data_IF_175829013001
#
_entry.id   IF_175829013001
#
_cell.length_a   1.000
_cell.length_b   1.000
_cell.length_c   1.000
_cell.angle_alpha   90.00
_cell.angle_beta   90.00
_cell.angle_gamma   90.00
#
_symmetry.space_group_name_H-M   'P 1'
#
loop_
_entity.id
_entity.type
_entity.pdbx_description
1 polymer ?
#
# COMPACT_ATOMS: atom_id res chain seq x y z
N UNK A 1 -5.62 -0.12 -42.18
CA UNK A 1 -5.95 1.06 -41.43
C UNK A 1 -6.40 1.65 -39.87
N UNK A 2 -5.77 1.42 -39.01
CA UNK A 2 -6.54 1.67 -37.86
C UNK A 2 -5.88 2.60 -36.76
N UNK A 3 -6.64 3.20 -36.93
CA UNK A 3 -6.50 4.69 -35.79
C UNK A 3 -6.12 4.57 -34.47
N UNK A 4 -5.03 4.80 -34.53
CA UNK A 4 -4.46 4.81 -32.76
C UNK A 4 -5.45 6.08 -32.43
N UNK A 5 -6.28 6.21 -31.32
CA UNK A 5 -6.43 6.58 -30.71
C UNK A 5 -5.83 7.07 -29.82
N UNK A 6 -4.88 8.30 -29.67
CA UNK A 6 -3.99 9.26 -28.78
C UNK A 6 -4.71 9.67 -27.75
N UNK A 7 -5.48 9.36 -26.59
CA UNK A 7 -5.94 10.11 -25.36
C UNK A 7 -5.06 10.87 -24.56
N UNK A 8 -5.00 12.24 -25.55
CA UNK A 8 -4.88 13.14 -24.87
C UNK A 8 -4.93 13.46 -23.36
N UNK A 9 -4.28 13.79 -22.76
CA UNK A 9 -4.41 14.43 -20.55
C UNK A 9 -4.70 15.43 -21.10
N UNK A 10 -5.79 15.82 -20.95
CA UNK A 10 -6.20 17.17 -20.73
C UNK A 10 -5.87 17.35 -19.13
N UNK A 11 -4.79 18.35 -19.24
CA UNK A 11 -4.55 19.20 -18.11
C UNK A 11 -5.95 20.35 -17.89
N UNK A 12 -6.63 20.11 -17.34
CA UNK A 12 -7.93 21.07 -16.85
C UNK A 12 -8.04 21.39 -15.42
N UNK A 13 -7.21 22.08 -15.08
CA UNK A 13 -7.04 23.06 -13.97
C UNK A 13 -8.80 23.14 -13.08
N UNK A 14 -8.92 21.66 -12.90
CA UNK A 14 -9.82 21.71 -12.02
C UNK A 14 -9.47 22.01 -10.39
N UNK A 15 -9.62 22.60 -9.48
CA UNK A 15 -9.17 22.66 -7.86
C UNK A 15 -10.25 20.99 -7.71
N UNK A 16 -9.10 19.60 -7.53
CA UNK A 16 -9.18 18.89 -7.25
C UNK A 16 -10.04 18.84 -5.84
N UNK A 17 -11.14 18.62 -5.42
CA UNK A 17 -11.95 18.46 -3.95
C UNK A 17 -10.74 17.81 -2.55
N UNK A 18 -9.39 18.40 -2.84
CA UNK A 18 -8.32 17.88 -2.00
C UNK A 18 -8.97 17.31 -0.29
N UNK A 19 -8.96 16.31 -0.11
CA UNK A 19 -9.37 15.87 1.58
C UNK A 19 -8.35 16.67 2.11
N UNK A 20 -8.81 16.79 3.63
CA UNK A 20 -7.70 16.99 4.90
C UNK A 20 -6.94 16.80 4.80
N UNK A 21 -6.06 15.32 4.90
CA UNK A 21 -5.11 15.42 5.03
C UNK A 21 -3.67 15.72 3.44
N UNK A 22 -4.48 16.05 2.60
CA UNK A 22 -3.64 16.15 1.54
C UNK A 22 -3.39 17.58 1.52
N UNK A 23 -4.39 18.56 1.89
CA UNK A 23 -4.67 20.12 2.12
C UNK A 23 -3.39 20.63 3.40
N UNK A 24 -3.79 19.93 4.43
CA UNK A 24 -2.56 19.98 5.53
C UNK A 24 -1.20 19.25 5.16
N UNK A 25 -0.95 18.43 4.32
CA UNK A 25 -0.12 17.86 3.97
C UNK A 25 1.07 18.75 2.67
N UNK A 26 0.08 19.72 1.92
CA UNK A 26 0.26 20.66 0.91
C UNK A 26 0.81 22.19 1.58
N UNK A 27 0.01 22.55 2.55
CA UNK A 27 -0.03 23.46 3.83
C UNK A 27 1.47 24.04 4.14
N UNK A 28 2.19 22.58 5.22
CA UNK A 28 3.70 21.82 5.41
C UNK A 28 4.33 21.81 4.50
N UNK A 29 4.12 21.77 3.23
CA UNK A 29 5.45 21.70 2.41
C UNK A 29 5.82 20.67 2.06
N UNK A 30 4.89 19.33 3.00
CA UNK A 30 5.38 17.90 2.73
C UNK A 30 4.88 17.14 1.38
N UNK A 31 5.82 16.39 0.54
CA UNK A 31 5.47 15.85 -0.94
C UNK A 31 5.02 14.75 -0.95
N UNK A 32 3.63 14.34 -1.89
CA UNK A 32 2.65 13.37 -1.77
C UNK A 32 1.77 13.91 -2.91
N UNK A 33 1.41 12.47 -3.86
CA UNK A 33 0.69 12.98 -4.76
C UNK A 33 -1.28 12.73 -4.57
N UNK A 34 -1.75 13.72 -4.37
CA UNK A 34 -3.17 13.18 -4.25
C UNK A 34 -3.78 12.59 -5.23
N UNK A 35 -4.53 11.23 -4.66
CA UNK A 35 -5.12 10.38 -6.16
C UNK A 35 -6.86 10.62 -6.22
N UNK A 36 -7.31 12.01 -5.85
CA UNK A 36 -8.79 11.57 -5.93
C UNK A 36 -9.31 10.95 -4.58
N UNK A 37 -10.38 10.78 -4.80
CA UNK A 37 -11.04 9.87 -3.80
C UNK A 37 -11.90 8.38 -4.38
N UNK A 38 -12.42 7.77 -3.32
CA UNK A 38 -12.66 6.57 -3.93
C UNK A 38 -14.42 6.25 -4.41
N UNK A 39 -14.94 5.75 -4.27
CA UNK A 39 -16.34 5.24 -4.35
C UNK A 39 -17.09 5.89 -3.27
N UNK A 40 -16.51 5.63 -2.07
CA UNK A 40 -17.27 5.80 -0.44
C UNK A 40 -16.81 7.30 -0.23
N UNK A 41 -16.22 8.03 -1.22
CA UNK A 41 -15.37 9.13 -0.79
C UNK A 41 -14.67 9.29 0.23
N UNK A 42 -13.47 8.45 -0.03
CA UNK A 42 -12.33 8.60 1.17
C UNK A 42 -11.06 8.92 0.12
N UNK A 43 -10.39 9.98 0.74
CA UNK A 43 -9.70 10.46 0.43
C UNK A 43 -8.27 9.24 0.50
N UNK A 44 -7.67 9.48 -1.05
CA UNK A 44 -6.37 8.56 -1.49
C UNK A 44 -5.16 9.74 -1.68
N UNK A 45 -3.93 9.32 -1.00
CA UNK A 45 -2.74 10.04 -1.02
C UNK A 45 -1.54 8.77 -1.72
N UNK A 46 -0.69 9.31 -2.42
CA UNK A 46 0.37 8.27 -2.78
C UNK A 46 1.71 9.18 -1.88
N UNK A 47 2.54 8.33 -1.56
CA UNK A 47 3.65 8.61 -0.69
C UNK A 47 5.10 8.20 -1.16
N UNK A 48 6.22 8.22 -1.30
CA UNK A 48 7.31 7.78 -1.85
C UNK A 48 7.50 7.00 0.21
N UNK A 49 8.35 5.73 -0.22
CA UNK A 49 9.05 5.05 0.72
C UNK A 49 9.92 5.78 2.08
N UNK A 50 10.28 7.03 1.59
CA UNK A 50 11.14 8.24 2.52
C UNK A 50 10.41 8.85 3.26
N UNK A 51 9.59 9.39 2.68
CA UNK A 51 8.88 10.19 3.65
C UNK A 51 7.94 9.46 4.42
N UNK A 52 7.50 8.33 4.10
CA UNK A 52 6.40 7.72 5.02
C UNK A 52 6.51 8.01 5.82
N UNK A 53 7.40 7.70 6.91
CA UNK A 53 7.19 7.17 8.17
C UNK A 53 7.29 8.57 8.80
N UNK A 54 7.67 9.53 8.68
CA UNK A 54 7.61 11.15 8.78
C UNK A 54 5.89 11.02 8.77
N UNK A 55 5.52 11.18 7.44
CA UNK A 55 3.90 11.46 7.20
C UNK A 55 2.94 10.67 8.23
N UNK A 56 3.29 9.10 8.43
CA UNK A 56 2.82 8.42 8.92
C UNK A 56 2.65 8.72 10.52
N UNK A 57 3.28 9.34 11.39
CA UNK A 57 3.83 9.53 12.90
C UNK A 57 2.40 11.12 12.51
N UNK A 58 2.66 12.14 11.70
CA UNK A 58 2.04 13.12 11.83
C UNK A 58 0.26 12.66 11.90
N UNK A 59 0.29 12.01 10.26
CA UNK A 59 -1.44 11.16 10.68
C UNK A 59 -1.63 10.81 11.66
N UNK A 60 -1.34 9.98 12.94
CA UNK A 60 -1.42 9.54 14.11
C UNK A 60 -1.76 10.51 14.75
N UNK A 61 -0.77 11.51 14.81
CA UNK A 61 -1.23 12.44 15.67
C UNK A 61 -2.50 13.38 15.25
N UNK A 62 -2.94 13.23 13.90
CA UNK A 62 -3.99 14.25 13.59
C UNK A 62 -5.37 13.06 13.23
N UNK A 63 -4.92 11.99 14.74
CA UNK A 63 -6.44 10.93 14.92
C UNK A 63 -6.47 9.97 14.57
N UNK A 64 -5.60 9.83 13.52
CA UNK A 64 -5.55 8.30 12.82
C UNK A 64 -5.11 6.99 13.32
N UNK A 65 -5.76 6.75 14.23
CA UNK A 65 -4.80 5.83 15.47
C UNK A 65 -5.20 4.60 15.06
N UNK A 66 -6.04 4.47 14.41
CA UNK A 66 -6.19 2.70 13.99
C UNK A 66 -5.98 2.58 12.23
N UNK A 67 -4.95 1.30 12.18
CA UNK A 67 -4.87 0.73 10.84
C UNK A 67 -5.75 -0.05 10.79
N UNK A 68 -6.91 -0.30 9.64
CA UNK A 68 -7.83 -0.85 9.74
C UNK A 68 -7.24 -2.25 8.79
N UNK A 69 -6.76 -2.04 7.59
CA UNK A 69 -6.43 -2.80 6.89
C UNK A 69 -4.74 -2.20 6.36
N UNK A 70 -3.70 -3.19 6.15
CA UNK A 70 -2.91 -3.04 5.35
C UNK A 70 -2.72 -4.02 4.33
N UNK A 71 -2.63 -3.89 3.00
CA UNK A 71 -2.40 -5.18 2.11
C UNK A 71 -1.46 -4.48 1.09
N UNK A 72 -0.87 -5.67 0.21
CA UNK A 72 -0.45 -5.54 -1.14
C UNK A 72 -0.76 -5.72 -2.42
N UNK A 73 -0.88 -4.82 -3.54
CA UNK A 73 -0.95 -5.71 -5.27
C UNK A 73 -0.12 -5.39 -5.97
N UNK A 74 0.04 -6.22 -6.54
CA UNK A 74 0.96 -6.24 -7.77
C UNK A 74 0.32 -5.50 -9.34
N UNK A 75 0.95 -4.37 -9.73
CA UNK A 75 0.43 -3.68 -10.64
C UNK A 75 0.27 -4.41 -12.19
N UNK A 76 1.45 -5.04 -12.48
CA UNK A 76 1.25 -5.97 -13.25
C UNK A 76 3.24 -6.89 -13.82
N UNK A 77 3.15 -7.69 -14.72
CA UNK A 77 4.80 -7.98 -15.08
C UNK A 77 5.66 -6.88 -15.34
N UNK A 78 6.66 -6.46 -14.79
CA UNK A 78 7.67 -5.74 -14.99
C UNK A 78 6.92 -4.22 -14.76
N UNK A 79 6.10 -4.11 -13.26
CA UNK A 79 5.11 -2.76 -13.20
C UNK A 79 5.70 -2.87 -11.54
N UNK A 80 5.72 -2.04 -10.99
CA UNK A 80 5.60 -1.60 -9.45
C UNK A 80 4.45 -2.43 -8.85
N UNK A 81 5.21 -2.98 -7.95
CA UNK A 81 4.51 -3.53 -6.36
C UNK A 81 3.59 -2.08 -5.71
N UNK A 82 2.79 -2.05 -4.80
CA UNK A 82 2.15 -1.15 -4.19
C UNK A 82 1.91 -1.58 -2.68
N UNK A 83 2.27 -1.16 -1.62
CA UNK A 83 1.70 -1.53 -0.27
C UNK A 83 0.37 -0.18 -0.14
N UNK A 84 -0.73 -0.51 0.44
CA UNK A 84 -1.67 0.09 0.56
C UNK A 84 -2.55 0.38 2.04
N UNK A 85 -2.33 1.14 3.07
CA UNK A 85 -2.50 1.59 3.97
C UNK A 85 -4.17 2.10 4.19
N UNK A 86 -4.69 1.72 4.90
CA UNK A 86 -6.21 1.80 5.29
C UNK A 86 -6.04 2.12 6.29
N UNK A 87 -6.63 3.97 7.32
CA UNK A 87 -5.73 3.78 8.08
C UNK A 87 -7.70 5.22 8.53
N UNK A 88 -8.18 5.13 9.74
CA UNK A 88 -9.34 5.53 9.99
C UNK A 88 -9.48 5.94 11.65
N UNK A 89 -10.00 7.28 11.31
CA UNK A 89 -9.84 8.18 12.92
C UNK A 89 -10.96 7.74 13.94
N UNK A 90 -10.52 6.61 14.67
CA UNK A 90 -11.29 6.25 15.62
C UNK A 90 -11.87 7.53 16.78
N UNK A 91 -12.88 7.60 17.41
CA UNK A 91 -13.60 8.07 18.16
C UNK A 91 -14.48 7.91 19.21
N UNK A 92 -14.84 7.78 20.38
CA UNK A 92 -15.92 7.51 20.85
C UNK A 92 -17.13 8.36 20.68
N UNK A 93 -17.54 9.12 20.10
CA UNK A 93 -19.06 9.78 19.14
C UNK A 93 -18.88 10.30 17.52
N UNK A 94 -17.90 9.00 16.91
CA UNK A 94 -18.05 9.63 15.60
C UNK A 94 -19.21 8.27 14.49
N UNK A 95 -20.64 8.70 14.86
CA UNK A 95 -21.20 7.69 13.75
C UNK A 95 -20.56 7.51 12.30
N UNK A 96 -19.83 8.33 11.84
CA UNK A 96 -19.27 7.66 10.59
C UNK A 96 -17.36 8.72 10.62
N UNK A 97 -16.77 7.52 11.23
CA UNK A 97 -15.67 7.94 11.28
C UNK A 97 -14.85 8.38 9.89
N UNK A 98 -13.53 9.09 10.10
CA UNK A 98 -13.15 9.62 8.74
C UNK A 98 -12.21 8.54 8.50
N UNK A 99 -12.11 8.39 7.24
CA UNK A 99 -10.78 7.22 6.31
C UNK A 99 -10.05 7.65 5.77
N UNK A 100 -8.56 7.51 5.32
CA UNK A 100 -7.92 7.74 4.41
C UNK A 100 -6.99 6.42 3.82
N UNK A 101 -6.92 6.64 2.75
CA UNK A 101 -5.67 5.35 2.50
C UNK A 101 -4.35 6.27 1.58
N UNK A 102 -3.80 5.61 2.26
CA UNK A 102 -2.28 5.78 1.54
C UNK A 102 -1.65 4.86 0.71
N UNK A 103 -1.23 4.98 -0.67
CA UNK A 103 -0.47 4.16 -1.69
C UNK A 103 1.31 4.36 -1.82
N UNK A 104 2.11 3.14 -1.77
CA UNK A 104 3.26 3.32 -1.37
C UNK A 104 3.52 2.57 -2.98
N UNK A 105 3.99 3.43 -3.66
CA UNK A 105 4.58 2.45 -5.37
C UNK A 105 5.85 2.24 -4.79
N UNK A 106 6.18 1.08 -5.02
CA UNK A 106 7.86 0.41 -5.10
C UNK A 106 8.44 -0.30 -6.59
N UNK A 107 9.42 -0.10 -6.76
CA UNK A 107 9.70 -1.08 -8.14
C UNK A 107 9.96 -2.57 -7.17
N UNK A 108 9.60 -3.33 -8.44
CA UNK A 108 9.78 -5.01 -7.82
C UNK A 108 10.84 -5.66 -7.86
N UNK A 109 11.68 -4.87 -8.17
CA UNK A 109 13.66 -5.60 -8.14
C UNK A 109 13.90 -4.87 -6.87
N UNK A 110 13.52 -3.32 -6.03
CA UNK A 110 13.63 -3.26 -4.62
C UNK A 110 12.24 -2.73 -4.23
N UNK A 111 11.82 -4.15 -3.98
CA UNK A 111 10.17 -3.62 -3.14
C UNK A 111 10.57 -3.80 -1.41
N UNK A 112 11.18 -2.72 -1.11
CA UNK A 112 11.50 -2.14 0.39
C UNK A 112 10.58 -0.91 0.77
N UNK A 113 9.50 -1.00 2.10
CA UNK A 113 9.14 0.18 2.56
C UNK A 113 9.37 -0.21 4.07
N UNK A 114 9.21 1.29 4.91
CA UNK A 114 9.73 1.17 6.09
C UNK A 114 8.39 0.46 6.91
N UNK A 115 8.19 -0.34 7.86
CA UNK A 115 7.55 -0.65 8.51
C UNK A 115 6.87 -0.02 9.47
N UNK A 116 5.11 -0.18 9.07
CA UNK A 116 4.58 0.98 10.34
C UNK A 116 4.27 0.11 11.46
N UNK A 117 4.91 -1.11 12.17
CA UNK A 117 3.96 -1.57 12.63
C UNK A 117 4.54 -1.32 14.57
N UNK A 118 6.05 0.26 14.21
CA UNK A 118 6.08 0.70 15.59
C UNK A 118 4.70 1.42 15.46
N UNK A 119 4.57 2.49 14.70
CA UNK A 119 2.98 3.49 14.85
C UNK A 119 1.89 2.51 14.89
N UNK A 120 1.05 1.45 14.15
CA UNK A 120 0.23 0.65 14.54
C UNK A 120 0.40 -0.79 14.59
N UNK A 121 0.51 -1.66 15.64
CA UNK A 121 0.72 -2.82 16.26
C UNK A 121 -0.27 -3.88 15.05
N UNK A 122 -1.00 -3.36 14.41
CA UNK A 122 -2.34 -3.93 13.84
C UNK A 122 -1.19 -4.29 12.25
N UNK A 123 -0.24 -3.57 12.24
CA UNK A 123 0.48 -3.83 10.42
C UNK A 123 0.89 -5.06 10.84
N UNK A 124 1.12 -5.77 11.97
CA UNK A 124 2.55 -6.93 12.13
C UNK A 124 1.90 -8.09 11.39
N UNK A 125 1.18 -8.47 10.91
CA UNK A 125 0.45 -9.96 10.35
C UNK A 125 0.16 -9.57 9.25
N UNK A 126 -0.35 -8.24 8.31
CA UNK A 126 -0.38 -7.95 7.74
C UNK A 126 0.41 -7.50 6.49
N UNK A 127 1.42 -7.14 7.21
CA UNK A 127 2.59 -6.74 6.80
C UNK A 127 3.53 -8.09 6.26
N UNK A 128 3.47 -9.27 6.96
CA UNK A 128 3.66 -10.08 6.71
C UNK A 128 2.76 -11.28 5.99
N UNK A 129 1.78 -11.28 5.85
CA UNK A 129 1.40 -11.79 4.97
C UNK A 129 1.28 -10.72 3.32
N UNK A 130 1.69 -9.73 3.16
CA UNK A 130 1.87 -8.65 2.07
C UNK A 130 3.62 -9.59 1.64
N UNK A 131 4.34 -9.32 2.73
CA UNK A 131 5.61 -9.74 2.33
C UNK A 131 5.42 -11.25 1.72
N UNK A 132 5.15 -12.19 2.33
CA UNK A 132 4.45 -13.56 1.98
C UNK A 132 4.01 -13.98 0.85
N UNK A 133 3.15 -12.94 0.51
CA UNK A 133 2.48 -13.08 -0.90
C UNK A 133 3.54 -12.19 -2.07
N UNK A 134 3.67 -11.05 -1.87
CA UNK A 134 3.89 -9.86 -2.66
C UNK A 134 5.60 -10.00 -2.73
N UNK A 135 6.21 -9.88 -1.52
CA UNK A 135 8.10 -10.07 -1.36
C UNK A 135 7.74 -8.48 -0.90
N UNK A 136 6.97 -7.93 -0.57
CA UNK A 136 7.37 -6.50 -0.11
C UNK A 136 8.43 -6.67 0.86
N UNK A 137 9.31 -5.85 1.15
CA UNK A 137 10.23 -5.77 2.44
C UNK A 137 9.67 -4.99 3.61
N UNK A 138 9.27 -5.19 4.45
CA UNK A 138 8.92 -4.20 5.79
C UNK A 138 10.44 -3.72 6.49
N UNK A 139 10.44 -2.79 5.96
CA UNK A 139 12.49 -2.57 7.00
C UNK A 139 11.80 -2.33 8.09
N UNK A 140 12.70 -2.38 9.29
CA UNK A 140 12.18 -2.37 10.49
C UNK A 140 11.44 -2.96 10.93
N UNK A 141 10.31 -4.03 10.42
CA UNK A 141 9.98 -4.91 11.11
C UNK A 141 10.54 -5.98 11.79
N UNK A 142 9.89 -6.01 13.47
CA UNK A 142 10.21 -7.09 14.21
C UNK A 142 11.00 -8.56 14.18
N UNK A 143 9.47 -8.51 13.18
CA UNK A 143 9.72 -9.91 12.34
C UNK A 143 9.18 -10.46 11.86
N UNK A 144 10.12 -10.11 10.68
CA UNK A 144 9.19 -9.98 9.23
C UNK A 144 9.76 -11.50 8.87
N UNK A 145 8.30 -12.61 8.82
CA UNK A 145 8.64 -14.40 8.32
C UNK A 145 7.44 -14.44 7.46
N UNK A 146 7.82 -15.78 6.45
CA UNK A 146 6.38 -16.08 6.24
C UNK A 146 5.10 -16.36 7.38
N UNK A 147 3.89 -16.08 6.95
CA UNK A 147 2.86 -16.62 7.61
C UNK A 147 1.86 -17.86 7.02
N UNK A 148 1.71 -17.73 5.54
CA UNK A 148 0.45 -18.70 4.93
C UNK A 148 1.26 -19.69 3.89
N UNK A 149 2.72 -19.68 3.56
CA UNK A 149 3.45 -20.50 2.83
C UNK A 149 4.36 -20.97 3.66
N UNK A 150 4.88 -22.39 3.54
CA UNK A 150 6.08 -22.95 4.07
C UNK A 150 6.99 -22.05 4.14
N UNK A 151 8.12 -22.24 4.58
CA UNK A 151 9.01 -21.75 5.40
C UNK A 151 10.33 -21.63 3.80
N UNK A 152 10.41 -22.94 3.37
CA UNK A 152 11.38 -22.90 1.95
C UNK A 152 10.24 -22.73 0.75
N UNK A 153 9.13 -22.16 0.70
CA UNK A 153 8.71 -21.61 -0.81
C UNK A 153 9.34 -20.99 -1.40
N UNK A 154 9.47 -21.27 -2.42
CA UNK A 154 10.29 -20.31 -3.53
C UNK A 154 9.32 -19.36 -4.29
N UNK A 155 9.48 -17.94 -4.00
CA UNK A 155 8.81 -16.81 -4.59
C UNK A 155 7.92 -16.37 -3.91
N UNK A 156 6.86 -15.79 -5.03
CA UNK A 156 5.95 -14.84 -4.22
C UNK A 156 4.20 -14.92 -5.10
N UNK A 157 3.49 -15.83 -4.56
CA UNK A 157 2.03 -16.55 -5.13
C UNK A 157 1.83 -15.70 -5.76
N UNK A 158 1.28 -14.38 -5.02
CA UNK A 158 0.63 -13.35 -5.38
C UNK A 158 0.78 -12.45 -6.66
N UNK A 159 1.92 -12.35 -7.26
CA UNK A 159 2.81 -11.82 -8.12
C UNK A 159 1.99 -12.08 -9.42
N UNK A 160 1.83 -11.27 -10.35
CA UNK A 160 1.01 -12.13 -12.03
C UNK A 160 2.12 -12.52 -12.73
N UNK A 161 3.69 -12.58 -12.32
CA UNK A 161 4.51 -12.83 -13.25
C UNK A 161 5.02 -14.59 -12.54
N UNK A 162 4.25 -14.84 -11.11
CA UNK A 162 4.82 -16.06 -10.79
C UNK A 162 3.88 -17.33 -11.36
N UNK A 163 5.19 -18.32 -11.32
CA UNK A 163 4.54 -19.39 -12.17
C UNK A 163 4.52 -20.46 -11.32
N UNK A 164 3.00 -21.04 -11.20
CA UNK A 164 3.21 -21.93 -10.27
C UNK A 164 3.94 -23.06 -10.10
N UNK A 165 4.93 -24.06 -9.71
CA UNK A 165 5.22 -25.04 -9.72
C UNK A 165 4.40 -26.34 -9.66
N UNK A 166 4.41 -26.90 -10.62
CA UNK A 166 3.61 -28.75 -10.65
C UNK A 166 3.83 -29.57 -9.43
N UNK A 167 2.89 -29.24 -8.57
CA UNK A 167 2.88 -30.23 -7.29
C UNK A 167 2.54 -31.64 -7.29
N UNK A 168 2.27 -31.99 -8.83
CA UNK A 168 2.47 -33.81 -9.03
C UNK A 168 3.56 -34.38 -9.17
N UNK A 169 4.76 -33.83 -9.94
CA UNK A 169 5.94 -33.96 -9.47
C UNK A 169 6.81 -33.89 -8.77
N UNK A 170 5.98 -32.88 -7.21
CA UNK A 170 6.86 -33.32 -6.12
C UNK A 170 6.39 -34.75 -5.44
N UNK A 171 4.75 -34.96 -5.93
CA UNK A 171 4.24 -35.95 -5.17
C UNK A 171 4.69 -37.37 -5.30
N UNK A 172 5.43 -37.90 -6.32
CA UNK A 172 6.42 -38.84 -7.04
C UNK A 172 7.50 -39.04 -6.40
N UNK A 173 8.23 -37.99 -5.66
CA UNK A 173 9.65 -37.75 -5.46
C UNK A 173 9.54 -38.35 -3.78
N UNK A 174 8.14 -39.12 -3.09
CA UNK A 174 8.64 -39.41 -1.90
C UNK A 174 8.13 -41.64 -1.94
#
# INVERSE_FOLDING_TARGET
MSETTDVAVQDGGESLDRGPVSQFLSENGFEHEFLGRDHRNVEMISLSREVLPIIAKLIYGMGYNYLQCQCGYDLGPGKDLVSTYHLTKLSDRAERPEELRIKVFVPRDDPRVPSMYWIWKTADWQERETYDMYGIIYEGHPNLKRILMPEDWVGWPMRKDYVTPDFYELQDAY
#
